data_IF_611923038209
#
_entry.id   IF_611923038209
#
_cell.length_a   1.000
_cell.length_b   1.000
_cell.length_c   1.000
_cell.angle_alpha   90.00
_cell.angle_beta   90.00
_cell.angle_gamma   90.00
#
_symmetry.space_group_name_H-M   'P 1'
#
loop_
_entity.id
_entity.type
_entity.pdbx_description
1 polymer ?
#
# COMPACT_ATOMS: atom_id res chain seq x y z
N UNK A 1 26.26 57.98 -43.87
CA UNK A 1 25.78 56.75 -44.67
C UNK A 1 26.45 55.69 -43.66
N UNK A 2 26.10 55.05 -42.16
CA UNK A 2 26.68 53.84 -42.03
C UNK A 2 25.32 53.74 -40.92
N UNK A 3 24.84 52.67 -41.47
CA UNK A 3 23.41 51.59 -39.88
C UNK A 3 24.19 51.11 -39.88
N UNK A 4 24.28 50.78 -38.60
CA UNK A 4 24.43 50.02 -37.46
C UNK A 4 23.49 49.50 -37.07
N UNK A 5 22.93 47.71 -37.40
CA UNK A 5 22.01 46.83 -37.24
C UNK A 5 22.81 46.05 -35.44
N UNK A 6 21.71 46.41 -35.03
CA UNK A 6 21.94 45.18 -33.58
C UNK A 6 20.85 44.39 -34.07
N UNK A 7 21.49 43.01 -33.82
CA UNK A 7 20.74 41.87 -34.06
C UNK A 7 20.54 41.59 -32.43
N UNK A 8 19.14 41.46 -31.43
CA UNK A 8 19.36 40.67 -30.75
C UNK A 8 18.76 38.89 -30.98
N UNK A 9 19.57 38.37 -30.50
CA UNK A 9 19.24 36.75 -30.46
C UNK A 9 18.73 36.46 -28.68
N UNK A 10 17.80 35.75 -29.33
CA UNK A 10 17.08 35.67 -27.70
C UNK A 10 17.08 33.92 -28.29
N UNK A 11 17.73 33.69 -27.17
CA UNK A 11 17.99 32.55 -26.70
C UNK A 11 17.23 31.83 -26.06
N UNK A 12 15.93 31.01 -26.78
CA UNK A 12 14.90 30.39 -26.03
C UNK A 12 15.89 29.23 -24.89
N UNK A 13 15.86 29.24 -24.12
CA UNK A 13 16.02 28.02 -23.74
C UNK A 13 14.86 27.25 -22.69
N UNK A 14 14.43 26.19 -24.14
CA UNK A 14 13.87 25.74 -23.79
C UNK A 14 14.19 24.20 -22.85
N UNK A 15 14.48 24.26 -21.58
CA UNK A 15 14.89 23.54 -20.54
C UNK A 15 13.60 22.57 -20.95
N UNK A 16 13.49 21.93 -21.53
CA UNK A 16 12.78 20.51 -21.29
C UNK A 16 13.21 19.57 -19.88
N UNK A 17 12.30 19.99 -18.71
CA UNK A 17 11.91 19.07 -17.68
C UNK A 17 11.69 18.03 -18.29
N UNK A 18 12.84 16.26 -18.27
CA UNK A 18 12.59 15.28 -18.80
C UNK A 18 11.55 15.31 -17.14
N UNK A 19 10.62 14.78 -17.26
CA UNK A 19 9.70 14.40 -16.00
C UNK A 19 10.29 13.20 -15.56
N UNK A 20 11.11 13.83 -14.38
CA UNK A 20 11.46 12.42 -13.77
C UNK A 20 11.36 11.59 -13.23
N UNK A 21 11.80 10.47 -13.57
CA UNK A 21 11.05 8.98 -13.38
C UNK A 21 10.17 9.02 -12.08
N UNK A 22 9.40 8.26 -11.83
CA UNK A 22 8.86 7.81 -10.06
C UNK A 22 9.89 6.55 -10.08
N UNK A 23 10.36 6.76 -8.38
CA UNK A 23 10.80 5.64 -8.11
C UNK A 23 10.64 4.73 -6.82
N UNK A 24 10.70 3.73 -7.04
CA UNK A 24 9.86 3.40 -5.07
C UNK A 24 10.97 3.55 -4.37
N UNK A 25 10.80 3.57 -3.03
CA UNK A 25 12.12 3.15 -2.02
C UNK A 25 12.98 2.69 -2.30
N UNK A 26 14.59 2.79 -1.75
CA UNK A 26 15.70 1.91 -2.19
C UNK A 26 15.62 0.45 -1.27
N UNK A 27 14.65 0.19 -0.78
CA UNK A 27 13.98 -0.98 -0.16
C UNK A 27 13.76 -1.83 -1.55
N UNK A 28 12.84 -1.36 -2.17
CA UNK A 28 12.06 -2.24 -3.44
C UNK A 28 12.99 -2.80 -4.54
N UNK A 29 14.36 -1.74 -3.96
CA UNK A 29 15.18 -2.30 -5.20
C UNK A 29 16.01 -3.03 -4.97
N UNK A 30 16.15 -4.08 -3.80
CA UNK A 30 17.16 -4.80 -3.44
C UNK A 30 17.09 -6.12 -4.35
N UNK A 31 18.34 -6.35 -4.62
CA UNK A 31 18.56 -8.13 -5.09
C UNK A 31 17.85 -8.88 -3.91
N UNK A 32 17.66 -10.22 -4.55
CA UNK A 32 17.37 -11.36 -3.21
C UNK A 32 18.71 -11.86 -2.47
N UNK A 33 17.75 -12.16 -1.54
CA UNK A 33 19.16 -12.52 -0.59
C UNK A 33 19.87 -13.52 -0.49
N UNK A 34 19.66 -14.57 -1.30
CA UNK A 34 20.26 -16.01 -1.79
C UNK A 34 20.14 -16.64 -0.62
N UNK A 35 19.66 -16.65 0.56
CA UNK A 35 19.20 -17.89 1.52
C UNK A 35 19.09 -19.52 0.86
N UNK A 36 19.79 -19.87 1.54
CA UNK A 36 19.27 -21.68 1.46
C UNK A 36 17.59 -21.77 2.27
N UNK A 37 16.63 -21.72 1.51
CA UNK A 37 15.38 -21.72 1.23
C UNK A 37 14.89 -22.92 0.87
N UNK A 38 14.00 -23.78 1.41
CA UNK A 38 13.18 -25.08 0.61
C UNK A 38 12.93 -24.26 -0.69
N UNK A 39 12.95 -24.71 -1.85
CA UNK A 39 12.39 -24.50 -3.18
C UNK A 39 10.59 -24.45 -2.87
N UNK A 40 9.78 -22.88 -3.18
CA UNK A 40 8.71 -22.82 -2.98
C UNK A 40 8.10 -23.25 -4.57
N UNK A 41 7.12 -24.27 -4.83
CA UNK A 41 7.10 -24.47 -5.69
C UNK A 41 5.67 -23.98 -6.73
N UNK A 42 5.48 -23.58 -7.48
CA UNK A 42 4.88 -22.94 -8.54
C UNK A 42 3.43 -23.63 -8.25
N UNK A 43 2.06 -23.58 -7.98
CA UNK A 43 1.24 -24.14 -7.79
C UNK A 43 0.53 -23.77 -8.97
N UNK A 44 -1.35 -24.36 -8.92
CA UNK A 44 -1.85 -23.50 -10.10
C UNK A 44 -2.64 -22.42 -9.52
N UNK A 45 -2.14 -21.94 -10.48
CA UNK A 45 -3.08 -20.13 -10.15
C UNK A 45 -3.97 -20.06 -9.84
N UNK A 46 -4.76 -19.26 -8.71
CA UNK A 46 -6.65 -19.01 -8.82
C UNK A 46 -6.38 -18.68 -10.05
N UNK A 47 -7.99 -19.10 -10.61
CA UNK A 47 -8.95 -18.51 -11.83
C UNK A 47 -8.82 -17.12 -11.87
N UNK A 48 -8.81 -16.00 -12.95
CA UNK A 48 -8.96 -14.60 -12.88
C UNK A 48 -10.86 -14.43 -12.59
N UNK A 49 -10.68 -13.35 -11.48
CA UNK A 49 -11.81 -13.24 -10.94
C UNK A 49 -12.65 -11.86 -12.24
N UNK A 50 -13.44 -12.43 -12.48
CA UNK A 50 -14.16 -11.57 -13.75
C UNK A 50 -15.54 -11.08 -13.48
N UNK A 51 -16.02 -11.65 -12.51
CA UNK A 51 -17.69 -11.23 -11.99
C UNK A 51 -17.55 -10.22 -11.78
N UNK A 52 -18.95 -9.53 -11.12
CA UNK A 52 -19.12 -8.34 -10.72
C UNK A 52 -18.27 -8.10 -8.99
N UNK A 53 -18.17 -7.25 -8.65
CA UNK A 53 -17.22 -6.95 -7.59
C UNK A 53 -18.49 -6.34 -6.84
N UNK A 54 -19.33 -7.01 -6.27
CA UNK A 54 -20.89 -6.82 -5.21
C UNK A 54 -20.45 -8.07 -4.39
N UNK A 55 -19.92 -7.92 -3.26
CA UNK A 55 -19.86 -8.74 -1.86
C UNK A 55 -20.59 -8.19 -0.60
N UNK A 56 -21.09 -9.09 0.13
CA UNK A 56 -21.84 -9.26 1.45
C UNK A 56 -20.90 -8.64 2.26
N UNK A 57 -20.60 -7.21 2.92
CA UNK A 57 -19.85 -6.97 3.66
C UNK A 57 -19.85 -8.08 5.34
N UNK A 58 -18.72 -8.19 5.60
CA UNK A 58 -19.33 -8.71 7.17
C UNK A 58 -19.91 -8.68 8.71
N UNK A 59 -20.05 -6.79 8.64
CA UNK A 59 -20.61 -6.19 9.51
C UNK A 59 -22.48 -5.74 9.06
N UNK A 60 -22.61 -6.79 8.12
CA UNK A 60 -23.85 -6.88 7.66
C UNK A 60 -24.86 -6.88 8.73
N UNK A 61 -25.87 -6.10 9.14
CA UNK A 61 -26.69 -5.94 10.42
C UNK A 61 -26.28 -4.79 11.71
N UNK A 62 -24.51 -4.59 11.42
CA UNK A 62 -24.10 -3.74 12.50
C UNK A 62 -25.15 -2.18 12.47
N UNK A 63 -24.96 -1.05 13.54
CA UNK A 63 -25.17 -0.11 13.67
C UNK A 63 -24.19 0.66 12.92
N UNK A 64 -24.37 2.40 13.01
CA UNK A 64 -23.72 3.03 12.21
C UNK A 64 -22.27 3.32 12.79
N UNK A 65 -21.80 2.30 13.57
CA UNK A 65 -20.15 2.26 14.21
C UNK A 65 -20.01 1.17 13.49
N UNK A 66 -20.46 0.26 12.95
CA UNK A 66 -19.88 -0.79 11.68
C UNK A 66 -19.25 -1.51 12.58
N UNK A 67 -19.24 -1.99 13.81
CA UNK A 67 -18.08 -2.82 14.69
C UNK A 67 -18.49 -4.05 14.89
N UNK A 68 -19.90 -4.67 15.35
CA UNK A 68 -20.35 -5.94 15.22
C UNK A 68 -20.03 -6.85 14.60
N UNK A 69 -19.60 -7.55 14.55
CA UNK A 69 -19.16 -8.88 13.47
C UNK A 69 -20.54 -9.81 12.99
N UNK A 70 -20.80 -9.85 12.05
CA UNK A 70 -21.63 -10.96 11.73
C UNK A 70 -21.34 -11.93 11.15
N UNK A 71 -21.16 -13.22 12.17
CA UNK A 71 -20.41 -14.33 11.95
C UNK A 71 -20.61 -15.42 10.15
N UNK A 72 -21.73 -14.80 9.60
CA UNK A 72 -22.91 -15.88 8.79
C UNK A 72 -22.33 -14.68 7.52
N UNK A 73 -21.94 -13.59 7.73
CA UNK A 73 -21.91 -12.58 6.86
C UNK A 73 -20.28 -12.71 6.06
N UNK A 74 -19.66 -12.96 7.40
CA UNK A 74 -18.42 -12.77 7.14
C UNK A 74 -17.50 -14.19 6.56
N UNK A 75 -18.62 -15.33 6.72
CA UNK A 75 -18.24 -16.77 6.24
C UNK A 75 -18.51 -16.31 4.72
N UNK A 76 -19.91 -16.35 4.53
CA UNK A 76 -20.24 -15.33 3.21
C UNK A 76 -19.28 -14.41 1.98
N UNK A 77 -18.75 -13.55 3.10
CA UNK A 77 -17.37 -12.97 2.55
C UNK A 77 -16.47 -13.46 2.29
N UNK A 78 -15.96 -13.92 2.80
CA UNK A 78 -14.58 -14.74 2.29
C UNK A 78 -14.86 -15.84 1.59
N UNK A 79 -16.44 -16.58 1.59
CA UNK A 79 -16.29 -17.59 -0.01
C UNK A 79 -16.78 -16.90 -0.78
N UNK A 80 -17.10 -15.63 -0.86
CA UNK A 80 -17.34 -14.94 -2.07
C UNK A 80 -15.82 -14.42 -2.81
N UNK A 81 -15.08 -13.84 -1.51
CA UNK A 81 -13.98 -13.36 -2.25
C UNK A 81 -13.20 -14.33 -1.97
N UNK A 82 -12.83 -15.52 -1.98
CA UNK A 82 -11.60 -16.43 -1.98
C UNK A 82 -10.97 -16.11 -3.11
N UNK A 83 -11.50 -16.70 -4.32
CA UNK A 83 -10.26 -16.34 -5.22
C UNK A 83 -9.42 -15.14 -5.18
N UNK A 84 -10.04 -13.90 -5.31
CA UNK A 84 -9.32 -12.82 -4.97
C UNK A 84 -8.50 -12.96 -3.84
N UNK A 85 -8.55 -13.63 -2.72
CA UNK A 85 -7.74 -13.52 -1.37
C UNK A 85 -6.38 -14.12 -1.72
N UNK A 86 -6.98 -15.48 -2.41
CA UNK A 86 -6.17 -16.60 -2.92
C UNK A 86 -4.92 -16.31 -3.93
N UNK A 87 -5.73 -15.09 -4.69
CA UNK A 87 -4.41 -14.57 -5.75
C UNK A 87 -3.52 -13.37 -5.19
N UNK A 88 -4.12 -12.87 -4.32
CA UNK A 88 -3.20 -11.94 -3.30
C UNK A 88 -1.93 -12.86 -2.83
N UNK A 89 -2.19 -14.57 -1.79
CA UNK A 89 -1.79 -14.80 -1.13
C UNK A 89 -0.45 -15.19 -2.05
N UNK A 90 -0.63 -15.89 -3.47
CA UNK A 90 0.18 -16.79 -4.45
C UNK A 90 0.72 -15.84 -4.89
N UNK A 91 0.70 -14.47 -5.14
CA UNK A 91 1.13 -13.30 -5.53
C UNK A 91 2.88 -13.23 -4.48
N UNK A 92 1.90 -12.76 -3.18
CA UNK A 92 3.10 -12.63 -2.34
C UNK A 92 4.11 -13.18 -1.64
N UNK A 93 3.00 -14.67 -1.45
CA UNK A 93 4.20 -15.85 -1.36
C UNK A 93 5.28 -15.81 -2.57
N UNK A 94 4.98 -16.10 -4.14
CA UNK A 94 6.26 -16.13 -4.96
C UNK A 94 7.29 -14.97 -4.89
N UNK A 95 6.58 -13.95 -4.84
CA UNK A 95 7.06 -12.03 -4.43
C UNK A 95 7.97 -12.61 -3.69
N UNK A 96 7.72 -13.02 -2.11
CA UNK A 96 8.69 -13.68 -0.90
C UNK A 96 9.98 -14.62 -1.45
N UNK A 97 8.94 -15.29 -1.41
CA UNK A 97 10.39 -16.42 -2.12
C UNK A 97 11.25 -16.23 -3.09
N UNK A 98 10.80 -15.62 -4.20
CA UNK A 98 12.07 -15.22 -4.64
C UNK A 98 13.00 -13.86 -4.13
N UNK A 99 12.39 -13.15 -3.55
CA UNK A 99 13.35 -12.07 -2.59
C UNK A 99 14.49 -13.04 -1.53
N UNK A 100 13.89 -14.09 -1.07
CA UNK A 100 14.93 -14.53 -0.27
C UNK A 100 15.67 -15.53 -0.97
N UNK A 101 15.50 -16.68 -2.02
CA UNK A 101 16.10 -17.51 -2.69
C UNK A 101 16.40 -17.05 -3.91
N UNK A 102 16.30 -15.71 -4.95
CA UNK A 102 16.51 -15.52 -5.86
C UNK A 102 16.15 -16.56 -7.32
N UNK A 103 15.52 -17.78 -7.05
CA UNK A 103 14.83 -18.84 -8.16
C UNK A 103 14.30 -17.88 -8.80
N UNK A 104 14.73 -18.08 -10.17
CA UNK A 104 13.39 -17.19 -11.41
C UNK A 104 12.71 -17.94 -11.98
N UNK A 105 12.27 -19.29 -11.44
CA UNK A 105 10.98 -19.92 -11.24
C UNK A 105 9.60 -19.63 -10.49
N UNK A 106 10.09 -18.78 -9.13
CA UNK A 106 9.17 -17.91 -8.94
C UNK A 106 8.82 -16.77 -9.30
N UNK A 107 9.73 -16.12 -10.21
CA UNK A 107 9.28 -14.49 -11.31
C UNK A 107 8.74 -15.29 -12.45
N UNK A 108 8.92 -16.34 -13.04
CA UNK A 108 8.09 -16.83 -14.10
C UNK A 108 6.31 -17.46 -13.47
N UNK A 109 6.32 -17.92 -12.58
CA UNK A 109 5.06 -17.97 -11.46
C UNK A 109 4.19 -16.84 -11.93
N UNK A 110 4.92 -15.73 -10.71
CA UNK A 110 3.91 -14.48 -10.79
C UNK A 110 3.86 -14.31 -12.17
N UNK A 111 4.92 -13.87 -13.11
CA UNK A 111 4.45 -13.48 -14.30
C UNK A 111 3.56 -13.80 -15.46
N UNK A 112 3.32 -15.24 -15.05
CA UNK A 112 2.14 -16.33 -15.75
C UNK A 112 0.78 -15.95 -15.28
N UNK A 113 0.81 -15.86 -13.50
CA UNK A 113 -0.64 -15.64 -12.92
C UNK A 113 -1.05 -14.19 -13.53
N UNK A 114 -0.16 -13.37 -13.31
CA UNK A 114 -0.75 -11.93 -13.37
C UNK A 114 -1.26 -11.76 -14.67
N UNK A 115 -0.13 -12.20 -15.92
CA UNK A 115 -0.79 -12.36 -17.50
C UNK A 115 -1.60 -12.70 -17.51
N UNK A 116 -2.11 -13.90 -17.26
CA UNK A 116 -3.25 -14.12 -17.12
C UNK A 116 -4.65 -13.65 -16.65
N UNK A 117 -4.32 -13.08 -15.68
CA UNK A 117 -5.45 -12.14 -14.61
C UNK A 117 -5.90 -11.00 -15.38
N UNK A 118 -4.74 -10.44 -16.37
CA UNK A 118 -4.52 -9.18 -17.02
C UNK A 118 -4.99 -9.34 -18.55
N UNK A 119 -5.09 -10.61 -18.95
CA UNK A 119 -5.82 -11.02 -20.05
C UNK A 119 -6.73 -10.84 -20.16
N UNK A 120 -7.23 -11.55 -18.69
CA UNK A 120 -8.93 -11.58 -18.79
C UNK A 120 -9.64 -10.45 -18.13
N UNK A 121 -9.13 -9.21 -17.94
CA UNK A 121 -9.71 -8.06 -17.28
C UNK A 121 -10.20 -8.54 -16.08
N UNK A 122 -9.74 -9.36 -15.18
CA UNK A 122 -9.80 -9.53 -13.87
C UNK A 122 -9.93 -8.48 -12.85
N UNK A 123 -11.24 -8.12 -12.28
CA UNK A 123 -11.09 -6.97 -11.11
C UNK A 123 -11.65 -5.49 -11.72
N UNK A 124 -11.81 -5.72 -13.31
CA UNK A 124 -12.33 -4.73 -13.70
C UNK A 124 -13.99 -4.39 -13.97
N UNK A 125 -14.49 -5.52 -13.59
CA UNK A 125 -16.32 -5.80 -13.25
C UNK A 125 -16.77 -4.40 -12.59
N UNK A 126 -17.86 -4.29 -13.01
CA UNK A 126 -18.55 -3.12 -11.73
C UNK A 126 -18.46 -3.34 -10.15
N UNK A 127 -17.40 -2.21 -9.45
CA UNK A 127 -17.95 -2.69 -8.19
C UNK A 127 -19.17 -1.51 -7.71
N UNK A 128 -20.06 -2.02 -7.54
CA UNK A 128 -21.55 -1.66 -7.29
C UNK A 128 -21.23 -1.13 -5.46
N UNK A 129 -20.70 -2.30 -4.74
CA UNK A 129 -20.33 -1.89 -3.21
C UNK A 129 -19.35 -1.29 -2.71
N UNK A 130 -19.41 -0.81 -1.30
CA UNK A 130 -18.24 -0.87 -0.74
C UNK A 130 -17.00 -1.68 -0.63
N UNK A 131 -18.05 -3.12 -0.22
CA UNK A 131 -17.08 -3.83 -0.50
C UNK A 131 -15.76 -4.68 -1.10
N UNK A 132 -16.78 -4.58 -2.62
CA UNK A 132 -16.31 -5.08 -3.98
C UNK A 132 -15.11 -3.92 -4.05
N UNK A 133 -15.21 -2.78 -3.82
CA UNK A 133 -14.35 -1.51 -4.83
C UNK A 133 -13.06 -1.66 -3.60
N UNK A 134 -13.60 -1.83 -2.17
CA UNK A 134 -12.48 -2.27 -1.62
C UNK A 134 -11.57 -3.72 -1.47
N UNK A 135 -12.46 -4.74 -2.21
CA UNK A 135 -10.96 -6.05 -2.78
C UNK A 135 -10.68 -5.68 -4.49
N UNK A 136 -10.99 -4.78 -4.91
CA UNK A 136 -10.26 -3.99 -5.79
C UNK A 136 -8.77 -3.64 -5.09
N UNK A 137 -8.59 -2.36 -4.52
CA UNK A 137 -7.88 -1.82 -4.28
C UNK A 137 -7.05 -2.53 -3.15
N UNK A 138 -7.17 -3.31 -2.51
CA UNK A 138 -6.62 -4.52 -2.03
C UNK A 138 -5.75 -5.60 -2.39
N UNK A 139 -6.53 -5.91 -3.52
CA UNK A 139 -5.77 -6.52 -4.65
C UNK A 139 -4.64 -6.04 -5.26
N UNK A 140 -4.92 -4.93 -5.61
CA UNK A 140 -3.81 -4.10 -6.96
C UNK A 140 -3.07 -3.54 -5.63
N UNK A 141 -3.18 -3.23 -4.43
CA UNK A 141 -1.89 -3.22 -3.61
C UNK A 141 -1.18 -4.20 -3.60
N UNK A 142 -1.38 -5.05 -3.33
CA UNK A 142 -0.55 -6.28 -2.93
C UNK A 142 -0.15 -6.31 -4.88
N UNK A 143 -0.73 -6.79 -5.76
CA UNK A 143 -0.21 -6.74 -6.78
C UNK A 143 0.92 -5.71 -7.99
N UNK A 144 0.77 -4.60 -7.20
CA UNK A 144 1.64 -3.52 -7.36
C UNK A 144 3.24 -3.35 -6.78
N UNK A 145 2.43 -3.60 -5.15
CA UNK A 145 3.98 -3.33 -4.54
C UNK A 145 4.65 -4.83 -4.74
N UNK A 146 4.14 -5.73 -4.89
CA UNK A 146 5.25 -7.43 -5.10
C UNK A 146 5.71 -6.83 -7.20
N UNK A 147 4.90 -6.42 -7.75
CA UNK A 147 5.41 -6.28 -8.87
C UNK A 147 6.48 -5.19 -8.89
N UNK A 148 6.84 -4.16 -8.46
CA UNK A 148 7.66 -3.20 -7.88
C UNK A 148 9.27 -4.04 -7.76
N UNK A 149 9.36 -4.85 -6.20
CA UNK A 149 10.22 -5.48 -6.16
C UNK A 149 10.96 -6.11 -7.19
N UNK A 150 10.03 -6.98 -8.48
CA UNK A 150 10.43 -8.08 -9.84
C UNK A 150 10.97 -6.85 -10.57
N UNK A 151 10.27 -5.58 -10.66
CA UNK A 151 10.56 -4.51 -12.07
C UNK A 151 12.03 -3.90 -11.29
N UNK A 152 12.34 -3.44 -10.10
CA UNK A 152 12.94 -2.30 -9.71
C UNK A 152 14.22 -3.49 -9.25
N UNK A 153 14.56 -4.75 -9.22
CA UNK A 153 15.39 -5.59 -9.08
C UNK A 153 16.94 -5.51 -9.47
N UNK A 154 17.91 -5.11 -9.51
CA UNK A 154 19.36 -4.86 -10.24
C UNK A 154 19.39 -6.07 -10.79
N UNK A 155 18.67 -7.49 -10.58
CA UNK A 155 18.96 -8.65 -11.78
C UNK A 155 18.07 -8.29 -12.92
N UNK A 156 17.13 -7.79 -12.72
CA UNK A 156 16.46 -7.40 -13.98
C UNK A 156 15.69 -9.07 -14.38
N UNK A 157 14.57 -9.51 -13.34
CA UNK A 157 14.22 -10.59 -14.05
C UNK A 157 13.16 -10.56 -14.53
N UNK A 158 12.52 -9.64 -15.33
CA UNK A 158 11.46 -9.16 -16.34
C UNK A 158 12.23 -9.42 -17.22
N UNK A 159 13.23 -9.09 -17.54
CA UNK A 159 13.32 -8.72 -19.10
C UNK A 159 13.44 -10.30 -19.91
N UNK A 160 13.07 -11.23 -19.16
CA UNK A 160 12.42 -12.29 -20.54
C UNK A 160 10.93 -12.21 -20.73
N UNK A 161 10.42 -11.83 -19.83
CA UNK A 161 9.11 -11.52 -20.16
C UNK A 161 8.06 -9.82 -20.90
N UNK A 162 8.45 -9.29 -21.83
CA UNK A 162 8.32 -7.97 -21.92
C UNK A 162 7.16 -7.86 -22.81
N UNK A 163 6.15 -8.49 -23.13
CA UNK A 163 4.93 -9.05 -23.85
C UNK A 163 3.85 -8.77 -22.09
N UNK A 164 4.37 -9.89 -21.32
CA UNK A 164 3.37 -10.06 -20.44
C UNK A 164 3.46 -8.93 -19.42
N UNK A 165 5.00 -8.36 -19.01
CA UNK A 165 5.08 -7.05 -18.72
C UNK A 165 4.40 -5.68 -19.21
N UNK A 166 4.32 -5.64 -20.48
CA UNK A 166 3.37 -5.03 -20.97
C UNK A 166 2.21 -4.43 -20.83
N UNK A 167 1.34 -6.35 -20.77
CA UNK A 167 0.02 -6.54 -20.39
C UNK A 167 -0.20 -6.28 -19.13
N UNK A 168 0.76 -6.86 -18.20
CA UNK A 168 0.50 -6.94 -16.73
C UNK A 168 0.51 -5.28 -16.12
N UNK A 169 1.57 -4.21 -16.92
CA UNK A 169 1.32 -3.01 -16.61
C UNK A 169 0.24 -2.22 -17.01
N UNK A 170 -0.49 -2.61 -18.09
CA UNK A 170 -1.55 -1.85 -18.33
C UNK A 170 -2.77 -2.16 -17.79
N UNK A 171 -2.77 -3.46 -17.63
CA UNK A 171 -4.19 -3.78 -16.59
C UNK A 171 -3.80 -3.04 -15.00
N UNK A 172 -2.67 -3.24 -14.35
CA UNK A 172 -2.60 -2.75 -13.49
C UNK A 172 -2.54 -0.88 -13.52
N UNK A 173 -2.65 0.16 -14.24
CA UNK A 173 -2.83 1.31 -14.62
C UNK A 173 -4.26 1.56 -14.66
N UNK A 174 -5.10 0.49 -15.56
CA UNK A 174 -6.62 0.40 -15.44
C UNK A 174 -7.39 0.35 -13.94
N UNK A 175 -6.73 -0.42 -13.70
CA UNK A 175 -6.92 -0.93 -12.25
C UNK A 175 -7.02 0.37 -11.18
N UNK A 176 -6.11 1.19 -11.46
CA UNK A 176 -5.26 2.26 -10.71
C UNK A 176 -6.63 3.17 -11.01
N UNK A 177 -6.72 3.69 -12.29
CA UNK A 177 -7.77 4.65 -12.83
C UNK A 177 -8.97 4.31 -11.98
N UNK A 178 -9.52 3.36 -12.46
CA UNK A 178 -10.70 2.51 -11.77
C UNK A 178 -11.20 2.53 -10.47
N UNK A 179 -9.79 2.87 -9.37
CA UNK A 179 -9.38 3.07 -8.25
C UNK A 179 -9.46 4.35 -7.60
N UNK A 180 -8.79 5.27 -8.48
CA UNK A 180 -9.03 6.67 -7.98
C UNK A 180 -10.81 7.36 -8.31
N UNK A 181 -11.48 6.66 -9.64
CA UNK A 181 -12.84 6.99 -9.70
C UNK A 181 -13.98 6.75 -8.36
N UNK A 182 -13.37 5.60 -7.75
CA UNK A 182 -14.01 5.31 -6.64
C UNK A 182 -14.02 5.59 -5.01
N UNK A 183 -12.18 6.61 -5.30
CA UNK A 183 -12.00 6.71 -4.02
C UNK A 183 -11.50 8.28 -3.83
N UNK A 184 -10.93 8.55 -4.41
CA UNK A 184 -10.78 10.02 -4.76
C UNK A 184 -11.40 11.22 -4.20
N UNK A 185 -12.64 11.58 -5.21
CA UNK A 185 -13.82 12.69 -4.72
C UNK A 185 -14.45 12.26 -3.10
N UNK A 186 -14.22 11.84 -2.30
CA UNK A 186 -15.54 11.18 -1.29
C UNK A 186 -15.59 12.34 -0.45
N UNK A 187 -16.96 12.90 0.21
CA UNK A 187 -17.17 13.72 1.37
C UNK A 187 -16.41 13.06 2.39
N UNK A 188 -15.50 14.46 3.14
CA UNK A 188 -14.73 13.70 3.92
C UNK A 188 -15.46 13.16 5.08
N UNK A 189 -16.43 12.97 5.59
CA UNK A 189 -17.15 12.37 6.65
C UNK A 189 -16.80 10.13 5.98
N UNK A 190 -17.26 10.53 4.65
CA UNK A 190 -16.48 9.40 4.48
C UNK A 190 -15.48 8.75 4.34
N UNK A 191 -13.91 9.62 4.00
CA UNK A 191 -13.04 9.82 3.71
C UNK A 191 -12.40 9.07 5.07
N UNK A 192 -12.05 7.89 5.20
CA UNK A 192 -11.58 6.94 6.46
C UNK A 192 -10.07 5.91 5.61
N UNK A 193 -9.72 5.09 6.96
CA UNK A 193 -8.40 4.16 6.78
C UNK A 193 -9.26 3.28 5.01
N UNK A 194 -9.94 3.42 4.47
CA UNK A 194 -10.54 2.62 3.31
C UNK A 194 -9.38 3.70 2.59
N UNK A 195 -10.24 5.05 2.38
CA UNK A 195 -9.21 5.79 1.24
C UNK A 195 -7.85 6.07 1.28
N UNK A 196 -7.31 5.67 2.84
CA UNK A 196 -5.43 5.93 2.85
C UNK A 196 -5.07 4.33 1.78
N UNK A 197 -6.26 3.45 1.80
CA UNK A 197 -5.37 1.77 1.56
C UNK A 197 -5.77 2.01 0.14
N UNK A 198 -6.95 3.04 -0.32
CA UNK A 198 -7.00 3.14 -1.88
C UNK A 198 -5.39 3.86 -2.25
N UNK A 199 -5.27 4.93 -1.85
CA UNK A 199 -4.23 6.04 -2.11
C UNK A 199 -2.82 5.38 -1.84
N UNK A 200 -2.38 3.91 -1.32
CA UNK A 200 -1.61 3.28 -1.12
C UNK A 200 -1.70 2.29 -2.55
N UNK A 201 -2.46 1.89 -2.97
CA UNK A 201 -2.64 1.05 -4.16
C UNK A 201 -2.30 1.82 -5.23
N UNK A 202 -2.86 3.20 -5.37
CA UNK A 202 -2.95 3.98 -6.56
C UNK A 202 -1.60 4.41 -6.70
N UNK A 203 -0.67 4.74 -5.39
CA UNK A 203 0.58 5.16 -5.21
C UNK A 203 1.92 4.29 -5.66
N UNK A 204 1.55 2.56 -5.24
CA UNK A 204 1.84 1.73 -5.70
C UNK A 204 2.13 1.90 -6.99
N UNK A 205 0.90 1.63 -7.98
CA UNK A 205 0.63 1.58 -9.14
C UNK A 205 0.88 2.58 -9.89
N UNK A 206 1.42 3.92 -9.64
CA UNK A 206 1.59 4.92 -10.55
C UNK A 206 3.07 4.65 -10.39
N UNK A 207 3.99 4.21 -9.84
CA UNK A 207 5.53 4.06 -9.99
C UNK A 207 5.56 2.79 -10.31
N UNK A 208 4.57 2.02 -10.16
CA UNK A 208 4.84 0.38 -12.03
C UNK A 208 4.66 1.18 -12.99
N UNK A 209 3.74 2.03 -13.00
CA UNK A 209 3.68 2.68 -14.68
C UNK A 209 3.80 3.75 -14.72
N UNK A 210 4.37 4.22 -14.29
CA UNK A 210 5.19 5.80 -14.49
C UNK A 210 4.41 6.81 -14.56
N UNK A 211 2.82 6.52 -14.38
CA UNK A 211 1.44 7.91 -14.20
C UNK A 211 1.39 8.90 -13.13
N UNK A 212 1.68 9.76 -13.13
CA UNK A 212 2.67 11.04 -12.84
C UNK A 212 0.86 11.32 -12.05
N UNK A 213 -0.64 11.40 -12.73
CA UNK A 213 -1.73 11.63 -12.44
C UNK A 213 -2.26 10.63 -11.31
N UNK A 214 -1.90 9.44 -11.43
CA UNK A 214 -2.04 8.56 -10.28
C UNK A 214 -1.00 8.86 -9.33
N UNK A 215 0.08 9.63 -9.01
CA UNK A 215 0.79 9.50 -8.45
C UNK A 215 0.23 10.65 -7.83
N UNK A 216 -0.05 11.87 -8.07
CA UNK A 216 -0.95 13.03 -7.75
C UNK A 216 -2.05 12.56 -7.38
N UNK A 217 -3.13 12.05 -7.27
CA UNK A 217 -4.47 11.86 -7.32
C UNK A 217 -4.18 11.16 -5.55
N UNK A 218 -3.15 10.08 -5.55
CA UNK A 218 -2.75 9.49 -4.05
C UNK A 218 -1.94 10.48 -2.95
N UNK A 219 -1.49 11.66 -3.64
CA UNK A 219 -0.99 12.64 -2.95
C UNK A 219 -2.09 13.47 -2.13
N UNK A 220 -3.07 13.64 -3.21
CA UNK A 220 -4.29 14.39 -2.83
C UNK A 220 -5.16 13.87 -1.79
N UNK A 221 -5.66 12.41 -1.27
CA UNK A 221 -6.13 11.37 -0.66
C UNK A 221 -5.08 11.45 0.81
N UNK A 222 -3.30 11.67 0.64
CA UNK A 222 -2.78 11.18 1.56
C UNK A 222 -2.71 12.57 2.39
N UNK A 223 -2.74 13.67 1.80
CA UNK A 223 -3.37 15.27 1.82
C UNK A 223 -4.67 15.71 3.34
N UNK A 224 -5.43 15.11 2.66
CA UNK A 224 -6.95 14.80 3.04
C UNK A 224 -7.02 14.02 4.37
N UNK A 225 -5.99 12.91 4.48
CA UNK A 225 -6.04 12.04 5.18
C UNK A 225 -5.28 13.01 6.61
N UNK A 226 -4.30 13.81 6.24
CA UNK A 226 -3.12 14.65 6.59
C UNK A 226 -3.83 15.58 7.97
N UNK A 227 -5.05 15.98 7.18
CA UNK A 227 -5.67 17.51 7.05
C UNK A 227 -6.60 16.62 8.47
N UNK A 228 -7.36 15.40 8.22
CA UNK A 228 -8.30 14.68 9.34
C UNK A 228 -7.49 13.99 10.60
N UNK A 229 -6.46 14.44 10.80
CA UNK A 229 -5.58 13.69 12.07
C UNK A 229 -5.66 15.03 13.22
N UNK A 230 -5.96 15.05 14.38
CA UNK A 230 -6.77 16.17 15.34
C UNK A 230 -5.57 16.53 15.54
N UNK A 231 -5.67 17.64 16.41
CA UNK A 231 -4.14 17.90 17.12
C UNK A 231 -3.60 17.05 18.30
N UNK A 232 -4.48 16.18 18.78
CA UNK A 232 -4.06 14.66 19.58
C UNK A 232 -3.66 13.93 18.91
N UNK A 233 -3.86 13.83 17.63
CA UNK A 233 -2.98 12.38 16.55
C UNK A 233 -4.19 11.73 16.52
N UNK A 234 -5.43 11.91 16.71
CA UNK A 234 -6.45 10.85 16.10
C UNK A 234 -7.29 11.38 15.04
N UNK A 235 -8.00 10.01 14.27
CA UNK A 235 -8.88 10.51 13.26
C UNK A 235 -9.97 10.15 13.63
N UNK A 236 -10.82 11.44 13.37
CA UNK A 236 -12.02 11.12 13.82
C UNK A 236 -13.57 10.16 13.16
N UNK A 237 -12.57 9.56 12.08
CA UNK A 237 -13.77 8.67 11.25
C UNK A 237 -13.62 7.59 11.72
N UNK A 238 -12.34 7.51 12.34
CA UNK A 238 -11.88 5.66 13.18
C UNK A 238 -12.18 5.68 14.68
N UNK A 239 -12.31 6.87 15.00
CA UNK A 239 -13.04 6.94 16.45
C UNK A 239 -14.06 6.17 16.70
N UNK A 240 -14.96 7.08 15.12
CA UNK A 240 -16.26 6.11 15.42
C UNK A 240 -16.78 4.53 15.69
N UNK A 241 -15.34 3.74 15.39
CA UNK A 241 -15.63 2.47 15.44
C UNK A 241 -15.61 2.12 16.76
N UNK A 242 -15.52 2.68 17.49
CA UNK A 242 -15.99 2.60 18.75
C UNK A 242 -14.71 1.95 19.67
N UNK A 243 -15.29 0.27 20.39
CA UNK A 243 -13.92 -0.76 20.82
C UNK A 243 -13.40 -1.45 19.79
N UNK A 244 -13.73 -0.18 18.63
CA UNK A 244 -12.53 -0.99 17.97
C UNK A 244 -11.51 -0.14 17.02
N UNK A 245 -11.96 1.52 17.88
CA UNK A 245 -11.19 2.68 17.43
C UNK A 245 -9.65 2.42 17.39
N UNK A 246 -8.84 1.87 17.95
CA UNK A 246 -7.60 1.82 18.11
C UNK A 246 -7.14 0.92 17.32
N UNK A 247 -7.71 -0.21 17.03
CA UNK A 247 -7.42 -1.05 15.73
C UNK A 247 -7.43 -0.60 14.80
N UNK A 248 -8.63 0.38 14.42
CA UNK A 248 -8.66 1.20 13.02
C UNK A 248 -7.61 2.21 12.79
N UNK A 249 -7.01 2.93 14.04
CA UNK A 249 -5.64 3.70 13.91
C UNK A 249 -4.64 2.62 13.22
N UNK A 250 -4.54 1.92 14.12
CA UNK A 250 -3.55 1.09 13.36
C UNK A 250 -3.77 0.73 12.04
N UNK A 251 -4.68 0.14 11.47
CA UNK A 251 -5.02 -0.29 10.35
C UNK A 251 -4.74 1.17 9.77
N UNK A 252 -5.08 1.96 9.43
CA UNK A 252 -5.05 3.49 9.39
C UNK A 252 -3.53 3.82 8.64
N UNK A 253 -2.66 3.61 9.60
CA UNK A 253 -1.58 4.35 9.57
C UNK A 253 -0.49 2.85 8.28
N UNK A 254 -1.10 1.74 8.27
CA UNK A 254 -0.58 1.15 7.45
C UNK A 254 -0.01 2.04 6.07
N UNK A 255 -1.29 1.88 5.57
CA UNK A 255 -0.59 2.22 4.11
C UNK A 255 -0.28 3.78 3.63
N UNK A 256 -0.28 4.89 5.19
CA UNK A 256 0.02 6.28 5.25
C UNK A 256 1.80 6.47 5.39
N UNK A 257 2.09 5.31 5.93
CA UNK A 257 3.87 5.23 6.24
C UNK A 257 4.16 5.00 4.85
N UNK A 258 3.38 3.46 4.20
CA UNK A 258 3.96 3.26 2.59
C UNK A 258 3.97 4.19 1.79
N UNK A 259 3.03 5.39 1.30
CA UNK A 259 2.80 6.77 1.15
C UNK A 259 3.40 7.45 1.25
N UNK A 260 3.86 7.96 2.59
CA UNK A 260 5.13 8.80 2.69
C UNK A 260 6.57 8.19 2.08
N UNK A 261 6.56 7.07 2.66
CA UNK A 261 7.99 6.43 2.40
C UNK A 261 8.31 6.62 0.38
N UNK A 262 7.39 6.10 -0.42
CA UNK A 262 7.32 6.69 -1.80
C UNK A 262 7.21 8.27 -1.95
N UNK A 263 6.72 9.00 -0.97
CA UNK A 263 6.53 10.55 -1.66
C UNK A 263 8.07 10.91 -1.20
N UNK A 264 8.73 10.66 -0.65
CA UNK A 264 10.43 11.07 0.31
C UNK A 264 10.75 10.31 -0.81
N UNK A 265 10.79 9.37 -1.42
CA UNK A 265 11.70 8.60 -3.07
C UNK A 265 11.96 9.43 -3.89
N UNK A 266 10.33 10.20 -4.00
CA UNK A 266 10.18 10.81 -5.22
C UNK A 266 10.34 12.86 -5.26
N UNK A 267 11.02 12.91 -3.87
CA UNK A 267 10.88 14.53 -3.40
C UNK A 267 10.23 15.44 -3.10
N UNK A 268 9.26 14.53 -2.63
CA UNK A 268 8.00 15.03 -2.13
C UNK A 268 8.31 15.20 -0.45
N UNK A 269 8.18 16.21 0.43
CA UNK A 269 8.02 16.34 1.98
C UNK A 269 6.88 15.70 2.56
N UNK A 270 6.52 14.10 2.84
CA UNK A 270 5.33 13.91 3.11
C UNK A 270 5.21 13.87 5.34
N UNK A 271 6.40 14.49 5.32
CA UNK A 271 6.20 14.71 6.86
C UNK A 271 5.69 16.42 7.55
N UNK A 272 5.65 17.04 6.49
CA UNK A 272 5.33 18.49 7.08
C UNK A 272 4.70 18.55 6.65
N UNK A 273 3.43 18.17 5.81
CA UNK A 273 1.99 17.89 6.28
C UNK A 273 1.45 18.18 7.65
N UNK A 274 0.50 19.22 7.37
CA UNK A 274 -0.02 19.37 8.86
C UNK A 274 0.66 19.57 9.94
N UNK A 275 1.41 19.88 10.11
CA UNK A 275 2.30 20.05 11.40
C UNK A 275 2.74 18.58 11.96
N UNK A 276 3.50 17.73 10.82
CA UNK A 276 3.49 16.72 11.28
C UNK A 276 2.47 15.62 12.18
N UNK A 277 1.41 15.56 11.10
CA UNK A 277 0.24 15.12 11.55
C UNK A 277 -0.03 13.72 11.68
N UNK A 278 1.50 12.67 10.74
CA UNK A 278 2.07 11.37 10.32
C UNK A 278 2.17 11.05 11.37
N UNK A 279 3.01 11.72 12.10
CA UNK A 279 3.76 11.92 14.02
C UNK A 279 2.83 11.73 14.59
N UNK A 280 2.07 12.66 14.69
CA UNK A 280 1.14 12.73 16.10
C UNK A 280 0.43 11.56 15.96
N UNK A 281 0.29 10.96 14.55
CA UNK A 281 -0.99 10.11 14.51
C UNK A 281 0.21 8.69 14.73
N UNK A 282 1.19 8.50 14.82
CA UNK A 282 1.95 7.31 14.99
C UNK A 282 2.15 6.66 16.29
N UNK A 283 3.17 8.35 16.85
CA UNK A 283 2.95 8.47 18.32
C UNK A 283 1.98 8.43 19.23
N UNK A 284 0.74 8.51 19.07
CA UNK A 284 -0.45 7.78 19.73
C UNK A 284 -0.34 6.57 19.39
N UNK A 285 -0.63 5.64 18.22
CA UNK A 285 -0.86 4.72 17.58
C UNK A 285 -0.05 3.40 18.43
N UNK A 286 1.71 4.12 18.40
CA UNK A 286 2.90 3.08 19.35
C UNK A 286 2.60 3.42 20.59
N UNK A 287 1.92 4.63 21.15
CA UNK A 287 1.34 4.77 22.92
C UNK A 287 0.09 3.77 22.92
N UNK A 288 -0.40 3.43 22.61
CA UNK A 288 -1.29 2.21 22.33
C UNK A 288 -1.21 1.32 22.26
N UNK A 289 0.09 0.95 21.61
CA UNK A 289 0.21 -0.74 21.89
C UNK A 289 0.20 -1.20 23.34
N UNK A 290 1.10 -0.10 24.37
CA UNK A 290 1.12 -0.09 25.75
C UNK A 290 0.38 0.29 26.57
N UNK A 291 -0.74 1.21 25.94
CA UNK A 291 -1.72 1.56 26.76
C UNK A 291 -2.49 2.04 25.92
N UNK A 292 -3.51 1.37 25.63
CA UNK A 292 -5.14 1.79 25.32
C UNK A 292 -5.85 2.67 25.96
N UNK A 293 -5.78 2.70 27.02
CA UNK A 293 -6.37 3.84 27.98
C UNK A 293 -6.74 5.31 26.85
N UNK A 294 -6.39 5.94 26.35
CA UNK A 294 -5.97 6.99 25.60
C UNK A 294 -7.68 7.17 24.50
N UNK A 295 -7.32 6.11 23.85
CA UNK A 295 -8.38 5.42 22.76
C UNK A 295 -9.99 4.89 23.77
N UNK A 296 -9.76 4.36 24.83
CA UNK A 296 -10.86 4.19 25.86
C UNK A 296 -11.58 5.10 25.70
N UNK A 297 -10.53 6.17 26.95
CA UNK A 297 -11.50 7.55 26.94
C UNK A 297 -12.37 8.41 25.66
N UNK A 298 -11.54 8.53 24.68
CA UNK A 298 -12.16 8.86 23.22
C UNK A 298 -13.37 8.55 22.80
N UNK A 299 -13.44 7.34 22.97
CA UNK A 299 -14.53 6.35 22.34
C UNK A 299 -16.06 6.41 23.78
N UNK A 300 -15.19 6.40 24.98
CA UNK A 300 -15.99 5.77 25.99
C UNK A 300 -16.22 4.28 25.83
N UNK A 301 -15.09 2.98 25.49
CA UNK A 301 -15.23 2.15 25.44
C UNK A 301 -14.03 0.87 25.78
N UNK A 302 -14.14 0.42 26.07
CA UNK A 302 -12.93 -0.51 26.38
C UNK A 302 -12.81 -1.15 24.70
N UNK A 303 -11.11 -1.04 25.04
CA UNK A 303 -10.43 -1.38 23.13
C UNK A 303 -10.07 -2.85 23.05
N UNK A 304 -10.69 -3.14 21.99
CA UNK A 304 -10.27 -4.39 21.56
C UNK A 304 -8.73 -4.64 20.91
N UNK A 305 -8.06 -4.90 21.71
CA UNK A 305 -6.44 -5.03 21.08
C UNK A 305 -6.02 -6.67 20.97
N UNK A 306 -6.88 -7.14 20.55
CA UNK A 306 -6.65 -8.65 19.87
C UNK A 306 -5.60 -8.99 18.93
N UNK A 307 -5.65 -7.85 17.88
CA UNK A 307 -5.10 -7.47 16.44
C UNK A 307 -3.04 -7.53 17.09
N UNK A 308 -3.09 -6.89 18.15
CA UNK A 308 -1.55 -7.06 18.49
C UNK A 308 -1.01 -8.17 18.64
N UNK A 309 -2.13 -9.60 18.93
CA UNK A 309 -1.69 -10.81 18.96
C UNK A 309 -1.10 -11.65 17.51
N UNK A 310 -1.31 -10.11 16.05
CA UNK A 310 -0.78 -10.90 15.16
C UNK A 310 0.30 -10.15 14.83
N UNK A 311 1.55 -9.89 14.34
CA UNK A 311 2.60 -9.13 14.24
C UNK A 311 2.43 -8.66 12.82
N UNK A 312 2.00 -9.33 11.43
CA UNK A 312 1.29 -8.44 10.29
C UNK A 312 1.06 -7.19 10.68
N UNK A 313 -0.07 -6.86 11.54
CA UNK A 313 -0.67 -5.71 12.02
C UNK A 313 0.26 -4.96 12.42
N UNK A 314 1.45 -4.81 12.74
CA UNK A 314 2.59 -4.31 13.07
C UNK A 314 3.33 -4.17 12.17
N UNK A 315 3.55 -4.45 11.09
CA UNK A 315 4.65 -4.41 10.28
C UNK A 315 5.24 -2.82 9.45
N UNK A 316 4.14 -2.24 9.81
CA UNK A 316 4.30 -0.49 9.31
C UNK A 316 5.62 -0.10 10.09
N UNK A 317 5.70 -0.66 11.29
CA UNK A 317 6.90 -0.33 12.13
C UNK A 317 7.92 -0.31 11.58
N UNK A 318 8.76 -1.11 10.57
CA UNK A 318 9.54 -1.26 9.68
C UNK A 318 9.74 -0.05 8.94
N UNK A 319 8.40 0.89 8.05
CA UNK A 319 8.87 1.47 7.53
C UNK A 319 8.76 3.02 8.49
N UNK A 320 7.79 2.93 9.58
CA UNK A 320 7.60 3.83 10.33
C UNK A 320 9.19 4.36 11.10
N UNK A 321 10.32 3.32 11.17
CA UNK A 321 11.48 3.68 11.15
C UNK A 321 12.63 4.24 10.46
N UNK A 322 11.89 3.76 9.02
CA UNK A 322 12.71 4.56 7.75
C UNK A 322 12.63 6.44 8.04
N UNK A 323 11.16 6.70 8.68
CA UNK A 323 10.62 8.40 8.25
C UNK A 323 11.17 8.74 9.11
N UNK A 324 11.18 7.90 11.14
CA UNK A 324 11.22 8.61 12.05
C UNK A 324 12.51 8.29 13.18
N UNK A 325 13.48 8.64 13.48
CA UNK A 325 14.21 7.98 14.50
C UNK A 325 13.09 7.38 15.85
N UNK A 326 13.35 5.84 15.70
CA UNK A 326 12.86 4.97 16.69
C UNK A 326 13.89 5.00 17.92
N UNK A 327 13.26 4.98 19.32
CA UNK A 327 14.16 4.49 20.46
C UNK A 327 14.24 3.19 20.29
N UNK A 328 14.94 2.99 21.35
CA UNK A 328 15.41 1.16 21.93
C UNK A 328 14.53 0.52 22.36
N UNK A 329 13.45 0.69 22.97
CA UNK A 329 11.86 -0.03 22.87
C UNK A 329 11.68 -0.31 22.07
N UNK A 330 11.21 0.40 21.26
CA UNK A 330 10.34 0.16 19.86
C UNK A 330 11.35 -0.54 18.85
N UNK A 331 12.54 -0.25 18.95
CA UNK A 331 13.65 -1.20 17.66
C UNK A 331 13.55 -2.65 18.68
N UNK A 332 13.87 -2.63 20.07
CA UNK A 332 13.77 -4.12 20.65
C UNK A 332 12.60 -5.22 20.26
N UNK A 333 11.29 -4.21 20.27
CA UNK A 333 9.99 -4.88 20.09
C UNK A 333 10.05 -5.38 18.31
N UNK A 334 10.33 -4.47 17.51
CA UNK A 334 10.13 -4.62 16.17
C UNK A 334 10.90 -5.96 15.82
N UNK A 335 11.97 -5.89 16.55
CA UNK A 335 13.01 -6.89 16.27
C UNK A 335 12.66 -8.47 16.91
N UNK A 336 11.91 -8.61 17.98
CA UNK A 336 11.30 -9.58 18.83
C UNK A 336 9.49 -9.74 17.57
N UNK A 337 9.37 -9.19 16.83
CA UNK A 337 8.61 -9.80 15.84
C UNK A 337 9.11 -10.13 14.79
N UNK A 338 9.98 -9.94 13.88
CA UNK A 338 10.54 -10.20 12.93
C UNK A 338 10.97 -11.84 12.43
N UNK A 339 10.19 -11.51 11.05
CA UNK A 339 9.87 -11.11 9.83
C UNK A 339 8.59 -10.44 10.07
N UNK A 340 8.43 -9.13 9.66
CA UNK A 340 7.35 -8.70 9.96
C UNK A 340 7.02 -8.56 8.34
N UNK A 341 5.37 -9.33 8.06
CA UNK A 341 5.18 -9.26 6.57
C UNK A 341 3.84 -8.81 6.69
N UNK A 342 3.15 -7.82 5.61
CA UNK A 342 2.00 -7.90 4.93
C UNK A 342 1.85 -7.82 3.61
N UNK A 343 1.39 -9.04 3.52
CA UNK A 343 0.62 -9.02 1.79
C UNK A 343 0.65 -7.64 0.98
N UNK A 344 -0.72 -6.99 1.86
CA UNK A 344 -1.10 -5.75 0.99
C UNK A 344 0.12 -4.45 0.96
N UNK A 345 1.26 -4.90 2.06
CA UNK A 345 2.26 -4.03 2.19
C UNK A 345 3.40 -3.79 1.48
N UNK A 346 3.48 -4.77 0.36
CA UNK A 346 4.13 -5.42 -0.61
C UNK A 346 5.05 -7.14 0.10
N UNK A 347 4.87 -7.36 1.16
CA UNK A 347 5.31 -8.69 1.54
C UNK A 347 6.02 -8.67 2.38
N UNK A 348 7.19 -8.70 2.43
CA UNK A 348 8.29 -8.81 3.99
C UNK A 348 8.84 -7.60 4.08
N UNK A 349 8.21 -6.69 5.07
CA UNK A 349 8.50 -5.39 4.94
C UNK A 349 10.14 -5.17 6.18
N UNK A 350 10.27 -6.46 6.76
CA UNK A 350 11.84 -5.99 7.46
C UNK A 350 12.97 -6.80 6.50
N UNK A 351 13.02 -7.37 5.24
CA UNK A 351 13.34 -7.26 4.25
C UNK A 351 13.52 -6.30 3.03
N UNK A 352 12.24 -5.37 3.00
CA UNK A 352 12.07 -3.84 2.07
C UNK A 352 12.57 -2.78 3.39
N UNK A 353 12.47 -2.60 3.94
CA UNK A 353 13.35 -1.65 5.55
C UNK A 353 14.56 -1.63 5.58
N UNK A 354 15.32 -3.50 5.32
CA UNK A 354 16.68 -2.60 6.09
C UNK A 354 17.89 -2.35 4.97
N UNK A 355 17.26 -1.84 3.93
CA UNK A 355 18.14 -1.21 2.99
C UNK A 355 18.41 -0.01 3.39
N UNK A 356 18.42 0.58 4.50
CA UNK A 356 18.62 1.93 5.06
C UNK A 356 18.76 2.39 6.26
N UNK A 357 19.53 1.18 6.86
CA UNK A 357 20.56 1.35 7.94
C UNK A 357 21.63 1.58 7.96
N UNK A 358 22.19 2.83 7.47
CA UNK A 358 23.48 3.37 7.49
C UNK A 358 22.82 4.76 8.40
N UNK A 359 22.75 4.66 9.72
CA UNK A 359 22.50 5.56 10.45
C UNK A 359 23.79 5.27 11.23
N UNK A 360 24.93 5.91 10.08
CA UNK A 360 25.90 6.83 11.14
C UNK A 360 25.65 8.05 11.86
#
# INVERSE_FOLDING_TARGET
MVFLRAVLIFIFSAAAHGADRLSPPAGFMQPPEHHPAKAVNCPTAPAPFTGVLDFQSKYAGSDSARATLNPEADAAFRQQTRPITDMERFVSRQVTAWAQNGNPSNVACVVNALADWASAGALTGDAKNHTGRSMRKWALATFSSAWLQLQYSPQHPLRAYPAQQANIERWLSTLGDLTVNEWHDLPLNKVNNHSYWAAWAIMATAVVTQQRDLFTDALDIYRTAMQQIDPQGFLPNELRRRQRAFSYHNYAIQPLVMIALFARANGVDPEAENHDALRRLGEVVIGGITDAQPFAQKTDAAQDVSFLQHPTNLAWLEGWCQLYRCNDPLRQRIASLRPLQNTRLGGDLSHLMAATARQE
#
